data_IF_650085250825
#
_entry.id   IF_650085250825
#
_cell.length_a   1.000
_cell.length_b   1.000
_cell.length_c   1.000
_cell.angle_alpha   90.00
_cell.angle_beta   90.00
_cell.angle_gamma   90.00
#
_symmetry.space_group_name_H-M   'P 1'
#
loop_
_entity.id
_entity.type
_entity.pdbx_description
1 polymer ?
#
# COMPACT_ATOMS: atom_id res chain seq x y z
N UNK A 1 20.06 -9.25 -9.13
CA UNK A 1 19.97 -7.55 -9.15
C UNK A 1 19.89 -7.35 -10.78
N UNK A 2 19.85 -7.62 -11.69
CA UNK A 2 19.62 -7.52 -12.69
C UNK A 2 17.77 -7.43 -13.65
N UNK A 3 17.29 -8.72 -12.80
CA UNK A 3 15.98 -9.55 -12.91
C UNK A 3 14.96 -8.77 -12.53
N UNK A 4 15.32 -8.58 -11.16
CA UNK A 4 14.36 -7.70 -10.60
C UNK A 4 13.82 -6.15 -11.13
N UNK A 5 14.92 -5.27 -11.27
CA UNK A 5 14.78 -4.05 -12.02
C UNK A 5 14.07 -4.23 -13.13
N UNK A 6 14.06 -5.39 -14.07
CA UNK A 6 13.85 -5.68 -15.47
C UNK A 6 12.56 -5.71 -15.57
N UNK A 7 11.59 -6.70 -14.50
CA UNK A 7 10.56 -7.01 -14.02
C UNK A 7 9.66 -5.73 -13.37
N UNK A 8 10.25 -4.98 -12.77
CA UNK A 8 9.27 -3.68 -12.24
C UNK A 8 9.63 -2.59 -13.13
N UNK A 9 10.21 -2.31 -14.22
CA UNK A 9 10.31 -1.24 -15.60
C UNK A 9 9.40 -2.11 -16.56
N UNK A 10 8.47 -3.24 -16.64
CA UNK A 10 7.77 -3.99 -17.10
C UNK A 10 6.62 -3.36 -16.72
N UNK A 11 6.42 -3.47 -15.23
CA UNK A 11 5.33 -3.23 -14.47
C UNK A 11 4.60 -1.92 -14.40
N UNK A 12 6.02 -0.66 -14.54
CA UNK A 12 5.97 0.26 -14.92
C UNK A 12 5.27 1.06 -15.96
N UNK A 13 5.76 0.71 -17.18
CA UNK A 13 5.00 0.25 -18.47
C UNK A 13 3.59 -0.03 -18.60
N UNK A 14 3.33 -0.76 -18.13
CA UNK A 14 1.93 -1.73 -17.93
C UNK A 14 1.15 -0.60 -17.20
N UNK A 15 1.66 0.29 -16.35
CA UNK A 15 0.63 0.96 -15.69
C UNK A 15 0.45 2.44 -16.90
N UNK A 16 0.77 2.38 -17.89
CA UNK A 16 0.68 3.12 -19.45
C UNK A 16 0.12 2.15 -19.89
N UNK A 17 -0.55 1.48 -19.72
CA UNK A 17 -1.23 0.43 -20.73
C UNK A 17 -0.58 -0.66 -21.81
N UNK A 18 0.81 -0.55 -21.81
CA UNK A 18 1.72 -1.43 -22.74
C UNK A 18 1.78 -2.90 -21.73
N UNK A 19 1.16 -3.81 -21.91
CA UNK A 19 1.55 -5.30 -21.71
C UNK A 19 2.75 -5.93 -21.88
N UNK A 20 3.13 -6.88 -20.94
CA UNK A 20 4.24 -7.52 -21.08
C UNK A 20 4.32 -8.91 -20.60
N UNK A 21 4.17 -9.91 -21.38
CA UNK A 21 4.73 -11.12 -20.78
C UNK A 21 5.85 -11.57 -19.66
N UNK A 22 5.62 -12.10 -18.88
CA UNK A 22 6.74 -11.79 -17.66
C UNK A 22 6.92 -13.23 -17.18
N UNK A 23 7.93 -14.28 -17.68
CA UNK A 23 8.60 -15.34 -17.07
C UNK A 23 9.60 -15.29 -16.23
N UNK A 24 9.03 -14.96 -15.27
CA UNK A 24 9.78 -14.78 -13.89
C UNK A 24 9.72 -16.25 -12.72
N UNK A 25 11.09 -16.87 -12.88
CA UNK A 25 11.42 -17.69 -12.03
C UNK A 25 11.47 -17.28 -10.57
N UNK A 26 10.12 -16.89 -9.57
CA UNK A 26 9.86 -16.83 -8.16
C UNK A 26 10.77 -17.93 -7.79
N UNK A 27 11.83 -17.75 -6.94
CA UNK A 27 12.90 -18.57 -6.25
C UNK A 27 12.16 -18.35 -5.06
N UNK A 28 10.82 -19.24 -4.42
CA UNK A 28 10.43 -19.02 -2.81
C UNK A 28 12.03 -19.47 -1.68
N UNK A 29 11.94 -18.92 -0.86
CA UNK A 29 12.78 -18.98 0.50
C UNK A 29 12.23 -20.68 0.90
N UNK A 30 13.53 -21.05 1.64
CA UNK A 30 12.76 -22.26 2.12
C UNK A 30 12.84 -22.07 3.92
N UNK A 31 11.46 -22.10 4.48
CA UNK A 31 11.76 -22.17 5.92
C UNK A 31 10.97 -23.39 6.31
N UNK A 32 12.61 -24.30 7.55
CA UNK A 32 11.85 -25.34 8.69
C UNK A 32 11.35 -25.00 8.98
N UNK A 33 10.10 -25.75 9.40
CA UNK A 33 9.77 -25.75 10.75
C UNK A 33 10.20 -25.94 12.07
N UNK A 34 10.20 -25.29 13.47
CA UNK A 34 10.82 -26.04 14.08
C UNK A 34 9.74 -26.46 15.64
N UNK A 35 9.29 -25.66 15.81
CA UNK A 35 7.61 -25.61 16.97
C UNK A 35 6.61 -24.07 17.07
N UNK A 36 5.70 -24.41 17.52
CA UNK A 36 4.73 -23.65 17.86
C UNK A 36 5.27 -22.84 18.61
N UNK A 37 5.16 -21.27 19.05
CA UNK A 37 5.17 -20.52 20.32
C UNK A 37 4.37 -20.20 21.00
N UNK A 38 3.92 -20.04 22.14
CA UNK A 38 3.52 -19.72 23.14
C UNK A 38 3.22 -18.24 23.46
N UNK A 39 4.38 -17.85 23.70
CA UNK A 39 4.83 -16.59 24.42
C UNK A 39 5.61 -15.92 23.97
N UNK A 40 5.28 -14.57 23.11
CA UNK A 40 6.11 -13.81 22.45
C UNK A 40 6.74 -12.25 23.34
N UNK A 41 7.31 -11.75 22.71
CA UNK A 41 7.31 -10.40 23.03
C UNK A 41 6.08 -9.29 22.81
N UNK A 42 5.71 -8.63 23.81
CA UNK A 42 4.59 -7.23 23.58
C UNK A 42 4.71 -6.79 21.82
N UNK A 43 6.12 -6.28 21.60
CA UNK A 43 6.07 -5.48 20.43
C UNK A 43 5.88 -6.52 19.12
N UNK A 44 6.33 -7.75 19.49
CA UNK A 44 6.46 -8.69 18.44
C UNK A 44 4.65 -9.06 18.19
N UNK A 45 3.79 -9.05 19.05
CA UNK A 45 2.76 -9.86 19.29
C UNK A 45 1.56 -7.96 18.46
N UNK A 46 2.12 -6.99 18.95
CA UNK A 46 1.55 -5.98 18.06
C UNK A 46 1.91 -5.53 16.60
N UNK A 47 3.17 -6.10 16.26
CA UNK A 47 3.82 -6.14 14.83
C UNK A 47 2.74 -6.92 14.06
N UNK A 48 2.47 -8.50 14.40
CA UNK A 48 1.71 -9.28 13.78
C UNK A 48 0.05 -8.79 13.61
N UNK A 49 -0.29 -8.26 14.72
CA UNK A 49 -1.56 -8.05 14.92
C UNK A 49 -1.86 -7.04 13.33
N UNK A 50 -0.99 -6.64 12.45
CA UNK A 50 -0.73 -6.23 11.15
C UNK A 50 -1.69 -7.31 10.50
N UNK A 51 -1.24 -8.29 10.34
CA UNK A 51 -1.37 -9.70 9.63
C UNK A 51 -2.40 -10.37 10.09
N UNK A 52 -3.59 -10.28 10.76
CA UNK A 52 -4.29 -10.60 11.92
C UNK A 52 -5.57 -10.36 10.58
N UNK A 53 -6.56 -11.13 10.75
CA UNK A 53 -7.60 -10.59 9.82
C UNK A 53 -8.83 -9.89 11.18
N UNK A 54 -8.88 -8.69 10.85
CA UNK A 54 -9.39 -7.30 11.70
C UNK A 54 -10.71 -7.37 11.64
N UNK A 55 -11.55 -7.74 10.33
CA UNK A 55 -12.70 -7.72 10.22
C UNK A 55 -13.16 -8.82 9.01
N UNK A 56 -14.36 -9.37 9.20
CA UNK A 56 -15.24 -10.36 7.99
C UNK A 56 -15.95 -9.24 7.43
N UNK A 57 -16.18 -8.78 6.22
CA UNK A 57 -16.95 -8.43 5.46
C UNK A 57 -18.50 -9.14 5.29
N UNK A 58 -19.38 -8.59 4.90
CA UNK A 58 -20.89 -9.45 5.02
C UNK A 58 -20.75 -9.78 3.82
N UNK A 59 -21.23 -10.90 2.60
CA UNK A 59 -21.41 -11.32 1.60
C UNK A 59 -21.93 -10.26 0.42
N UNK A 60 -23.43 -9.27 1.12
CA UNK A 60 -23.92 -8.54 0.36
C UNK A 60 -23.39 -7.17 0.26
N UNK A 61 -21.65 -7.09 0.87
CA UNK A 61 -21.40 -5.63 0.67
C UNK A 61 -20.12 -5.76 -0.25
N UNK A 62 -19.61 -7.01 0.11
CA UNK A 62 -18.04 -6.84 -1.11
C UNK A 62 -18.01 -8.78 -1.43
N UNK A 63 -17.50 -8.74 -2.66
CA UNK A 63 -16.82 -9.84 -2.69
C UNK A 63 -15.39 -10.29 -2.24
N UNK A 64 -14.69 -9.68 -1.50
CA UNK A 64 -13.82 -9.64 -1.03
C UNK A 64 -14.02 -9.15 0.41
N UNK A 65 -13.94 -10.93 1.32
CA UNK A 65 -14.56 -10.56 2.81
C UNK A 65 -13.40 -10.39 3.60
N UNK A 66 -12.12 -10.77 3.79
CA UNK A 66 -11.19 -10.56 4.45
C UNK A 66 -10.79 -9.18 4.42
N UNK A 67 -10.27 -8.71 6.20
CA UNK A 67 -9.71 -7.69 5.69
C UNK A 67 -8.36 -7.29 6.70
N UNK A 68 -7.31 -7.17 6.56
CA UNK A 68 -6.23 -6.44 7.18
C UNK A 68 -6.19 -5.35 7.38
N UNK A 69 -5.08 -5.12 8.30
CA UNK A 69 -5.00 -3.57 8.40
C UNK A 69 -4.22 -2.65 7.33
N UNK A 70 -4.35 -3.30 6.24
CA UNK A 70 -3.47 -2.76 4.71
C UNK A 70 -4.66 -3.54 3.87
N UNK A 71 -4.73 -2.58 2.89
CA UNK A 71 -5.55 -2.99 1.78
C UNK A 71 -4.52 -4.10 0.74
N UNK A 72 -5.20 -4.83 0.00
CA UNK A 72 -4.30 -6.01 -0.75
C UNK A 72 -5.29 -6.13 -1.72
N UNK A 73 -5.18 -6.55 -2.97
CA UNK A 73 -5.43 -6.82 -4.35
C UNK A 73 -6.07 -7.89 -4.30
N UNK A 74 -7.24 -8.09 -4.44
CA UNK A 74 -8.73 -8.78 -4.35
C UNK A 74 -8.56 -9.31 -3.26
N UNK A 75 -8.28 -9.00 -1.71
CA UNK A 75 -7.92 -9.42 -0.57
C UNK A 75 -7.22 -11.14 -0.58
N UNK A 76 -6.09 -11.11 -0.84
CA UNK A 76 -4.97 -11.88 -1.34
C UNK A 76 -4.39 -11.98 0.06
N UNK A 77 -4.12 -11.21 0.57
CA UNK A 77 -2.72 -10.53 1.37
C UNK A 77 -1.55 -12.24 1.28
N UNK A 78 -1.06 -11.70 0.60
CA UNK A 78 0.59 -12.55 0.15
C UNK A 78 1.69 -12.39 0.87
N UNK A 79 1.45 -11.25 1.67
CA UNK A 79 2.71 -10.95 2.38
C UNK A 79 2.87 -11.47 3.66
N UNK A 80 3.72 -12.12 4.05
CA UNK A 80 3.85 -12.67 5.09
C UNK A 80 5.10 -11.83 6.27
N UNK A 81 5.15 -11.46 7.61
CA UNK A 81 5.95 -10.72 8.36
C UNK A 81 6.95 -12.01 8.77
N UNK A 82 8.60 -11.96 8.69
CA UNK A 82 9.37 -13.17 9.82
C UNK A 82 9.92 -11.95 10.38
N UNK A 83 10.50 -12.49 12.24
CA UNK A 83 11.29 -11.36 12.78
C UNK A 83 12.22 -12.49 12.90
N UNK A 84 13.65 -11.80 12.86
CA UNK A 84 14.49 -12.21 13.63
C UNK A 84 14.73 -12.87 14.99
N UNK A 85 14.60 -13.58 15.70
CA UNK A 85 15.18 -14.13 16.98
C UNK A 85 16.79 -14.42 17.15
N UNK A 86 17.55 -14.33 16.31
CA UNK A 86 19.03 -14.83 16.24
C UNK A 86 19.14 -15.99 15.73
N UNK A 87 20.32 -15.77 15.47
CA UNK A 87 20.65 -17.43 15.23
C UNK A 87 20.14 -18.23 13.92
N UNK A 88 19.59 -17.45 12.86
CA UNK A 88 18.86 -18.34 11.74
C UNK A 88 17.61 -18.40 12.10
N UNK A 89 17.29 -18.57 13.06
CA UNK A 89 15.64 -18.41 13.63
C UNK A 89 14.52 -16.96 13.82
N UNK A 90 13.55 -17.62 13.02
CA UNK A 90 12.71 -16.49 12.52
C UNK A 90 10.94 -16.93 13.18
N UNK A 91 10.50 -15.96 14.04
CA UNK A 91 9.27 -15.87 14.60
C UNK A 91 8.03 -15.57 13.05
N UNK A 92 6.65 -15.98 13.04
CA UNK A 92 5.76 -15.71 12.40
C UNK A 92 4.67 -16.01 12.32
N UNK A 93 3.34 -15.44 12.00
CA UNK A 93 2.28 -15.90 12.80
C UNK A 93 1.16 -16.30 11.75
N UNK A 94 1.35 -18.18 11.52
CA UNK A 94 0.37 -18.62 11.02
C UNK A 94 -0.98 -17.90 11.10
N UNK A 95 -1.37 -17.31 9.50
CA UNK A 95 -3.23 -16.71 9.62
C UNK A 95 -4.03 -17.66 9.46
N UNK A 96 -3.76 -18.94 9.27
CA UNK A 96 -4.85 -20.05 9.13
C UNK A 96 -5.30 -20.19 11.05
N UNK A 97 -4.16 -20.69 11.57
CA UNK A 97 -4.53 -20.96 13.58
C UNK A 97 -4.49 -19.91 14.21
N UNK A 98 -3.87 -18.75 13.84
CA UNK A 98 -3.42 -17.75 14.34
C UNK A 98 -2.39 -17.63 15.70
N UNK A 99 -1.72 -18.73 15.18
CA UNK A 99 -0.62 -19.54 16.20
C UNK A 99 0.82 -18.59 15.62
N UNK A 100 1.70 -18.12 16.86
CA UNK A 100 3.22 -18.25 16.45
C UNK A 100 3.82 -19.36 15.87
N UNK A 101 4.66 -19.20 14.95
CA UNK A 101 5.27 -20.66 14.74
C UNK A 101 7.22 -19.72 14.68
N UNK A 102 7.89 -20.76 15.26
CA UNK A 102 9.22 -20.66 14.99
C UNK A 102 10.11 -21.59 13.98
N UNK A 103 10.58 -20.63 12.79
CA UNK A 103 11.12 -21.06 11.40
C UNK A 103 12.47 -21.07 11.70
N UNK A 104 13.94 -22.02 11.10
CA UNK A 104 15.00 -22.00 10.81
C UNK A 104 15.04 -21.45 9.26
N UNK A 105 15.93 -20.63 8.79
CA UNK A 105 16.13 -20.42 7.46
C UNK A 105 17.58 -20.20 7.69
N UNK A 106 18.80 -20.80 6.45
CA UNK A 106 20.26 -20.32 6.33
C UNK A 106 19.96 -19.54 5.38
N UNK A 107 19.17 -19.28 4.30
CA UNK A 107 19.59 -18.74 2.83
C UNK A 107 19.58 -16.87 3.47
N UNK A 108 18.93 -16.49 4.31
CA UNK A 108 18.84 -15.13 4.68
C UNK A 108 20.33 -14.59 5.40
N UNK A 109 20.92 -15.90 5.87
CA UNK A 109 22.31 -15.75 7.02
C UNK A 109 21.61 -14.95 8.21
N UNK A 110 22.98 -14.79 9.57
CA UNK A 110 22.79 -14.33 10.51
C UNK A 110 22.31 -12.62 10.54
N UNK A 111 21.21 -12.23 11.06
CA UNK A 111 20.74 -10.95 11.15
C UNK A 111 20.67 -10.80 12.74
N UNK A 112 20.72 -9.86 12.82
CA UNK A 112 20.11 -8.82 14.38
C UNK A 112 18.65 -9.24 14.91
N UNK A 113 18.74 -9.55 16.26
CA UNK A 113 17.36 -9.47 16.70
C UNK A 113 16.79 -8.69 16.25
N UNK A 114 15.20 -8.91 15.80
CA UNK A 114 14.35 -7.66 15.82
C UNK A 114 13.91 -7.14 14.63
N UNK A 115 14.79 -7.77 13.70
CA UNK A 115 14.94 -7.28 12.19
C UNK A 115 13.75 -8.31 11.24
N UNK A 116 13.38 -7.47 11.06
CA UNK A 116 11.74 -7.84 10.76
C UNK A 116 12.21 -8.15 8.76
N UNK A 117 11.68 -9.16 8.17
CA UNK A 117 11.84 -9.57 6.81
C UNK A 117 10.06 -9.30 6.21
N UNK A 118 9.39 -8.71 5.31
CA UNK A 118 8.72 -9.16 4.72
C UNK A 118 8.28 -9.95 3.37
N UNK A 119 7.80 -11.42 3.08
CA UNK A 119 7.74 -12.10 2.26
C UNK A 119 6.61 -12.19 1.24
N UNK A 120 7.06 -11.73 0.10
CA UNK A 120 5.64 -12.34 -0.69
C UNK A 120 5.68 -13.49 -1.53
N UNK A 121 4.62 -14.10 -0.63
CA UNK A 121 4.47 -15.37 -1.69
C UNK A 121 3.68 -15.04 -2.96
N UNK A 122 3.80 -16.07 -3.79
CA UNK A 122 3.10 -16.13 -5.53
C UNK A 122 1.59 -15.88 -5.29
N UNK A 123 1.18 -14.57 -6.10
CA UNK A 123 -0.11 -14.16 -6.38
C UNK A 123 -1.23 -15.52 -7.28
N UNK A 124 -1.78 -16.00 -6.95
CA UNK A 124 -2.33 -16.87 -7.24
C UNK A 124 -3.31 -17.34 -8.58
N UNK A 125 -3.36 -15.61 -9.31
CA UNK A 125 -3.81 -16.02 -10.53
C UNK A 125 -2.69 -15.00 -11.34
N UNK A 126 -2.97 -15.80 -12.79
CA UNK A 126 -2.56 -15.11 -13.65
C UNK A 126 -2.64 -13.94 -14.68
N UNK A 127 -3.65 -13.20 -14.13
CA UNK A 127 -4.05 -12.27 -14.91
C UNK A 127 -3.31 -10.97 -14.49
N UNK A 128 -2.24 -11.01 -13.18
CA UNK A 128 -1.69 -9.78 -12.84
C UNK A 128 -0.49 -10.05 -12.95
N UNK A 129 0.16 -10.97 -13.56
CA UNK A 129 1.46 -11.46 -14.23
C UNK A 129 2.14 -10.12 -14.47
N UNK A 130 1.84 -9.31 -15.40
CA UNK A 130 2.49 -7.93 -16.08
C UNK A 130 2.24 -7.13 -14.88
N UNK A 131 1.85 -7.42 -13.65
CA UNK A 131 1.82 -5.95 -12.33
C UNK A 131 2.57 -6.64 -10.82
N UNK A 132 2.73 -7.72 -11.37
CA UNK A 132 2.55 -8.73 -9.93
C UNK A 132 3.69 -7.92 -8.75
N UNK A 133 4.85 -7.46 -9.20
CA UNK A 133 5.49 -6.34 -8.82
C UNK A 133 5.42 -5.00 -7.74
N UNK A 134 4.99 -4.63 -8.99
CA UNK A 134 5.04 -3.31 -8.62
C UNK A 134 3.22 -3.32 -7.81
N UNK A 135 2.35 -4.44 -7.86
CA UNK A 135 1.53 -4.42 -6.51
C UNK A 135 2.04 -5.21 -5.07
N UNK A 136 2.86 -5.84 -5.25
CA UNK A 136 3.97 -6.42 -3.88
C UNK A 136 4.24 -5.33 -3.65
N UNK A 137 5.07 -4.42 -4.13
CA UNK A 137 5.77 -3.51 -3.48
C UNK A 137 4.82 -2.20 -2.81
N UNK A 138 3.51 -1.85 -3.38
CA UNK A 138 2.32 -0.85 -2.94
C UNK A 138 2.20 -1.77 -1.94
N UNK A 139 1.51 -2.79 -1.93
CA UNK A 139 1.34 -3.44 -0.61
C UNK A 139 2.22 -3.54 0.19
N UNK A 140 3.34 -3.89 -0.15
CA UNK A 140 4.58 -3.69 1.46
C UNK A 140 4.72 -2.13 2.00
N UNK A 141 4.33 -1.28 0.85
CA UNK A 141 4.25 0.25 1.20
C UNK A 141 3.47 0.17 1.87
N UNK A 142 2.06 0.50 1.74
CA UNK A 142 1.39 0.03 3.00
C UNK A 142 1.39 -0.59 4.09
N UNK A 143 2.30 -1.59 4.11
CA UNK A 143 2.54 -2.24 5.52
C UNK A 143 3.48 -1.60 6.10
N UNK A 144 4.96 -1.16 5.45
CA UNK A 144 5.40 -0.02 5.80
C UNK A 144 5.11 1.07 6.57
N UNK A 145 3.43 1.80 5.95
CA UNK A 145 3.16 3.27 7.12
C UNK A 145 2.60 2.51 8.14
N UNK A 146 2.04 0.95 8.61
CA UNK A 146 1.41 0.86 9.73
C UNK A 146 2.64 0.00 10.92
N UNK A 147 3.41 -0.54 9.71
CA UNK A 147 5.01 -0.87 10.61
C UNK A 147 5.29 0.43 11.56
N UNK A 148 5.37 1.38 10.49
CA UNK A 148 6.31 3.01 11.48
C UNK A 148 5.61 3.55 12.36
N UNK A 149 4.21 3.47 12.03
CA UNK A 149 3.26 3.27 13.40
C UNK A 149 3.37 2.90 14.58
N UNK A 150 3.26 1.84 14.66
CA UNK A 150 3.71 0.56 15.39
C UNK A 150 4.90 0.76 16.03
N UNK A 151 6.13 1.09 15.68
CA UNK A 151 7.44 1.57 16.06
C UNK A 151 7.46 2.37 16.56
N UNK A 152 6.57 4.33 16.45
CA UNK A 152 6.82 5.06 16.72
C UNK A 152 5.64 5.00 18.25
N UNK A 153 4.63 3.97 18.37
CA UNK A 153 4.18 3.80 19.50
C UNK A 153 4.87 3.08 20.65
N UNK A 154 5.82 2.28 20.05
CA UNK A 154 6.82 1.56 21.25
C UNK A 154 8.26 2.03 21.22
N UNK A 155 8.09 3.69 20.76
CA UNK A 155 9.56 4.56 20.93
C UNK A 155 10.68 3.39 20.22
N UNK A 156 10.21 3.50 18.97
CA UNK A 156 11.01 3.10 17.79
C UNK A 156 10.96 3.88 16.31
N UNK A 157 11.75 3.23 15.72
CA UNK A 157 11.80 3.91 14.49
C UNK A 157 12.09 2.58 13.27
N UNK A 158 11.99 2.74 12.27
CA UNK A 158 12.64 2.56 10.75
C UNK A 158 14.23 3.01 10.65
N UNK A 159 14.88 2.52 10.64
CA UNK A 159 16.19 2.90 10.34
C UNK A 159 16.75 2.51 8.96
N UNK A 160 16.47 1.83 8.43
CA UNK A 160 17.16 1.37 6.90
C UNK A 160 15.98 0.30 6.57
N UNK A 161 15.76 0.16 5.42
CA UNK A 161 15.21 -0.88 4.76
C UNK A 161 16.38 -1.13 3.51
N UNK A 162 16.38 -2.35 2.79
CA UNK A 162 16.53 -2.75 2.08
C UNK A 162 16.00 -3.75 1.22
N UNK A 163 15.94 -4.36 0.01
CA UNK A 163 14.98 -4.92 -1.01
C UNK A 163 16.56 -5.37 -1.64
N UNK A 164 15.73 -7.15 -1.78
CA UNK A 164 16.48 -7.81 -2.71
C UNK A 164 15.71 -8.65 -3.37
N UNK A 165 15.57 -9.64 -4.40
CA UNK A 165 14.41 -10.57 -5.14
C UNK A 165 13.48 -11.34 -4.63
N UNK A 166 13.96 -11.55 -3.16
CA UNK A 166 13.57 -12.44 -2.49
C UNK A 166 12.36 -12.14 -1.14
N UNK A 167 12.84 -10.39 -0.28
CA UNK A 167 12.10 -10.43 0.88
C UNK A 167 12.75 -8.47 0.63
N UNK A 168 11.60 -7.83 1.70
CA UNK A 168 12.32 -6.75 2.10
C UNK A 168 12.85 -7.05 3.85
N UNK A 169 13.41 -6.35 3.93
CA UNK A 169 14.56 -6.40 5.11
C UNK A 169 14.21 -5.06 5.82
N UNK A 170 13.92 -4.85 7.19
CA UNK A 170 13.34 -3.51 7.89
C UNK A 170 14.59 -3.87 8.87
N UNK A 171 15.46 -3.13 9.24
CA UNK A 171 15.91 -2.80 10.47
C UNK A 171 15.68 -1.98 11.34
N UNK A 172 15.12 -1.53 12.71
CA UNK A 172 14.50 -1.00 13.79
C UNK A 172 15.41 -0.76 14.69
N UNK A 173 15.16 0.52 14.85
CA UNK A 173 16.05 1.28 16.26
C UNK A 173 15.25 1.89 17.48
N UNK A 174 15.44 1.97 18.67
CA UNK A 174 15.10 2.72 19.38
C UNK A 174 15.02 4.30 19.59
N UNK A 175 14.12 5.33 19.76
CA UNK A 175 13.72 6.63 19.78
C UNK A 175 13.46 7.07 21.02
N UNK A 176 13.91 8.14 21.64
CA UNK A 176 13.37 8.94 23.09
C UNK A 176 11.75 9.30 22.86
N UNK A 177 11.83 9.82 21.43
CA UNK A 177 9.80 10.56 21.67
C UNK A 177 9.61 10.13 20.57
N UNK A 178 8.12 9.46 20.48
CA UNK A 178 7.50 9.50 19.35
C UNK A 178 6.68 10.71 18.78
N UNK A 179 6.69 10.06 17.61
CA UNK A 179 6.58 11.36 16.56
C UNK A 179 4.94 11.37 16.25
N UNK A 180 4.39 10.42 16.92
CA UNK A 180 2.55 10.52 16.34
C UNK A 180 2.16 10.11 17.73
N UNK A 181 1.04 11.11 18.40
CA UNK A 181 0.17 11.17 19.49
C UNK A 181 -0.70 10.12 19.08
N UNK A 182 -0.63 9.09 19.12
CA UNK A 182 -1.50 7.70 18.72
C UNK A 182 -1.34 6.34 19.55
N UNK A 183 -2.22 6.09 20.27
CA UNK A 183 -2.36 4.94 21.10
C UNK A 183 -2.00 3.63 19.93
N UNK A 184 -2.06 2.43 20.99
CA UNK A 184 -2.47 1.20 20.04
C UNK A 184 -3.94 0.89 19.72
N UNK A 185 -4.52 1.19 20.86
CA UNK A 185 -5.76 1.15 20.89
C UNK A 185 -7.03 2.08 19.16
N UNK A 186 -6.35 2.84 19.64
CA UNK A 186 -6.73 4.41 18.29
C UNK A 186 -6.25 3.55 17.36
N UNK A 187 -4.74 3.15 16.81
CA UNK A 187 -4.49 2.61 15.54
C UNK A 187 -5.60 1.47 15.31
N UNK A 188 -5.71 0.54 16.32
CA UNK A 188 -6.56 -0.41 16.20
C UNK A 188 -8.30 -0.09 15.62
N UNK A 189 -8.97 0.67 15.83
CA UNK A 189 -9.56 1.39 15.73
C UNK A 189 -9.81 1.91 14.13
N UNK A 190 -8.82 2.89 14.13
CA UNK A 190 -8.37 2.89 12.34
C UNK A 190 -8.14 1.77 11.58
N UNK A 191 -7.86 1.07 11.76
CA UNK A 191 -7.37 -0.17 10.83
C UNK A 191 -9.10 -1.23 10.83
N UNK A 192 -9.58 -1.07 11.65
CA UNK A 192 -11.22 -1.54 11.90
C UNK A 192 -12.20 -0.94 10.46
N UNK A 193 -12.01 0.39 11.11
CA UNK A 193 -12.73 1.08 10.35
C UNK A 193 -12.50 1.83 8.89
N UNK A 194 -11.52 1.05 8.50
CA UNK A 194 -10.72 1.35 7.19
C UNK A 194 -11.87 0.73 6.15
N UNK A 195 -12.26 1.48 5.29
CA UNK A 195 -13.04 0.49 4.24
C UNK A 195 -12.92 1.25 2.70
N UNK A 196 -12.76 0.70 1.59
CA UNK A 196 -12.35 0.63 0.48
C UNK A 196 -13.65 0.73 -0.68
N UNK A 197 -14.85 1.61 0.00
CA UNK A 197 -16.15 1.89 -0.16
C UNK A 197 -17.03 0.75 -0.51
N UNK A 198 -18.46 1.29 -1.38
CA UNK A 198 -18.99 -0.12 -1.69
C UNK A 198 -18.52 -0.34 -3.37
N UNK A 199 -19.00 -1.54 -4.14
CA UNK A 199 -19.04 -1.54 -5.22
C UNK A 199 -20.68 -1.35 -5.31
N UNK A 200 -20.41 -0.70 -6.82
CA UNK A 200 -21.38 0.00 -7.79
C UNK A 200 -23.12 0.11 -7.69
N UNK A 201 -23.80 -1.35 -7.22
CA UNK A 201 -25.00 -1.48 -7.12
C UNK A 201 -25.28 -1.87 -6.11
N UNK A 202 -24.94 -1.17 -4.60
CA UNK A 202 -25.26 -1.41 -3.25
C UNK A 202 -25.01 -0.11 -2.24
N UNK A 203 -25.17 1.39 -2.95
CA UNK A 203 -25.06 2.55 -2.54
C UNK A 203 -26.28 3.14 -1.77
N UNK A 204 -26.22 2.87 -0.62
CA UNK A 204 -27.82 2.99 0.19
C UNK A 204 -27.28 4.12 0.88
N UNK A 205 -26.12 4.44 1.26
CA UNK A 205 -25.79 5.57 2.73
C UNK A 205 -24.77 5.83 2.25
N UNK A 206 -24.38 6.44 0.97
CA UNK A 206 -22.61 7.68 0.71
C UNK A 206 -24.04 9.05 0.77
N UNK A 207 -22.95 9.70 1.24
CA UNK A 207 -23.56 11.21 1.24
C UNK A 207 -22.69 11.69 0.21
N UNK A 208 -22.81 12.51 -0.70
CA UNK A 208 -22.58 13.64 -1.45
C UNK A 208 -22.28 14.68 -0.84
N UNK A 209 -21.55 14.45 0.46
CA UNK A 209 -20.44 15.64 1.33
C UNK A 209 -19.39 16.07 1.03
N UNK A 210 -19.10 17.00 -0.38
CA UNK A 210 -18.04 17.11 -1.11
C UNK A 210 -17.52 18.57 -0.23
N UNK A 211 -17.44 18.75 0.81
CA UNK A 211 -17.17 19.71 2.01
C UNK A 211 -16.36 19.31 3.12
N UNK A 212 -16.28 18.58 3.49
CA UNK A 212 -15.10 17.76 4.28
C UNK A 212 -13.65 17.58 3.83
N UNK A 213 -12.77 18.07 3.98
CA UNK A 213 -11.47 17.78 4.16
C UNK A 213 -10.96 16.84 4.45
N UNK A 214 -11.11 15.73 2.94
CA UNK A 214 -9.87 14.77 2.59
C UNK A 214 -8.31 15.15 3.89
N UNK A 215 -8.45 14.35 4.53
CA UNK A 215 -6.57 14.19 4.86
C UNK A 215 -6.16 13.85 3.72
N UNK A 216 -4.89 14.70 3.28
CA UNK A 216 -3.60 14.44 2.34
C UNK A 216 -2.29 15.05 3.23
N UNK A 217 -1.75 13.49 3.02
CA UNK A 217 -0.05 13.57 3.85
C UNK A 217 0.50 14.87 3.46
N UNK A 218 1.39 15.42 3.60
CA UNK A 218 2.57 16.22 3.42
C UNK A 218 3.40 15.46 2.73
N UNK A 219 3.70 15.68 1.77
CA UNK A 219 5.13 15.08 1.20
C UNK A 219 5.79 16.24 1.65
N UNK A 220 6.71 15.97 3.19
CA UNK A 220 7.39 16.44 3.40
C UNK A 220 9.06 16.18 2.64
N UNK A 221 10.16 17.34 2.52
CA UNK A 221 11.22 17.06 2.02
C UNK A 221 12.02 16.74 3.23
N UNK A 222 11.58 16.56 4.07
CA UNK A 222 12.23 16.05 5.64
C UNK A 222 12.54 14.74 5.59
N UNK A 223 13.10 14.38 6.56
CA UNK A 223 14.26 13.23 6.80
C UNK A 223 13.14 11.84 7.49
N UNK A 224 12.10 11.93 7.47
CA UNK A 224 10.62 11.11 7.61
C UNK A 224 10.91 9.91 6.88
N UNK A 225 11.02 10.51 5.41
CA UNK A 225 11.04 9.73 3.69
C UNK A 225 12.71 9.60 3.83
N UNK A 226 13.42 10.28 4.44
CA UNK A 226 15.10 9.52 4.24
C UNK A 226 15.42 8.38 4.12
N UNK A 227 15.11 7.34 5.31
CA UNK A 227 15.06 5.76 5.06
C UNK A 227 14.43 5.43 3.87
N UNK A 228 13.33 5.55 2.79
CA UNK A 228 12.93 5.14 1.40
C UNK A 228 13.59 6.22 0.51
N UNK A 229 13.99 7.27 1.01
CA UNK A 229 14.25 8.47 -0.08
C UNK A 229 15.93 8.71 0.13
N UNK A 230 16.83 8.19 0.05
CA UNK A 230 17.89 8.77 0.15
C UNK A 230 18.65 9.58 -1.20
N UNK A 231 17.14 9.88 -1.92
CA UNK A 231 17.45 10.75 -3.37
C UNK A 231 15.83 11.56 -3.65
N UNK A 232 15.70 12.48 -4.16
CA UNK A 232 15.07 12.94 -4.56
C UNK A 232 13.49 12.44 -4.99
N UNK A 233 12.33 13.05 -4.57
CA UNK A 233 11.38 11.53 -4.59
C UNK A 233 11.41 12.08 -6.11
N UNK A 234 10.93 11.21 -6.65
CA UNK A 234 10.65 11.14 -8.27
C UNK A 234 8.90 10.62 -8.10
N UNK A 235 8.41 11.28 -7.01
CA UNK A 235 6.92 10.90 -6.96
C UNK A 235 6.09 12.46 -6.53
N UNK A 236 5.22 12.91 -7.44
CA UNK A 236 3.99 13.91 -7.53
C UNK A 236 3.40 13.28 -7.06
N UNK A 237 1.82 14.34 -6.18
CA UNK A 237 0.72 14.09 -5.70
C UNK A 237 0.44 15.10 -6.72
N UNK A 238 -0.90 14.65 -7.67
CA UNK A 238 -2.25 15.12 -8.01
C UNK A 238 -3.15 14.71 -7.45
N UNK A 239 -4.01 16.17 -7.13
CA UNK A 239 -5.36 15.92 -5.97
C UNK A 239 -6.11 16.27 -7.30
N UNK A 240 -7.31 16.08 -7.49
CA UNK A 240 -8.51 16.19 -8.43
C UNK A 240 -9.73 16.29 -7.44
N UNK A 241 -10.51 17.54 -7.43
CA UNK A 241 -11.77 17.19 -6.22
C UNK A 241 -12.98 17.48 -7.09
N UNK A 242 -13.63 16.39 -6.63
CA UNK A 242 -15.14 16.58 -7.36
C UNK A 242 -15.42 18.05 -6.95
N UNK A 243 -15.99 18.71 -8.56
CA UNK A 243 -17.17 20.33 -8.36
C UNK A 243 -18.25 19.71 -8.03
N UNK A 244 -18.90 18.94 -7.68
CA UNK A 244 -20.57 18.84 -6.82
C UNK A 244 -21.14 18.63 -8.66
N UNK A 245 -20.96 18.45 -9.53
CA UNK A 245 -21.62 18.95 -11.08
C UNK A 245 -21.88 17.83 -11.57
N UNK A 246 -20.29 17.17 -12.25
CA UNK A 246 -19.94 16.38 -13.15
C UNK A 246 -18.90 15.33 -13.37
N UNK A 247 -18.06 16.00 -12.54
CA UNK A 247 -16.42 15.01 -12.44
C UNK A 247 -15.87 15.83 -11.22
N UNK A 248 -14.30 15.40 -11.87
CA UNK A 248 -13.35 15.96 -10.97
C UNK A 248 -12.30 17.38 -11.42
N UNK A 249 -11.79 18.12 -10.48
CA UNK A 249 -10.79 19.48 -11.05
C UNK A 249 -9.77 19.75 -10.48
N UNK A 250 -9.05 20.41 -11.05
CA UNK A 250 -7.59 20.33 -10.53
C UNK A 250 -7.62 21.95 -11.12
N UNK A 251 -7.65 23.08 -10.51
CA UNK A 251 -8.06 24.29 -10.64
C UNK A 251 -6.63 25.47 -11.51
N UNK A 252 -5.90 24.64 -10.47
CA UNK A 252 -4.22 25.78 -11.06
C UNK A 252 -3.58 24.80 -12.40
N UNK A 253 -4.31 23.62 -12.24
CA UNK A 253 -3.51 23.26 -13.57
C UNK A 253 -4.84 23.15 -14.83
N UNK A 254 -5.46 23.69 -14.57
CA UNK A 254 -6.72 23.67 -15.43
C UNK A 254 -7.12 22.23 -15.98
N UNK A 255 -7.13 21.42 -15.43
CA UNK A 255 -7.42 19.80 -15.34
C UNK A 255 -9.00 19.16 -14.49
N UNK A 256 -10.15 18.96 -15.66
CA UNK A 256 -11.31 18.39 -15.38
C UNK A 256 -11.35 17.17 -16.10
N UNK A 257 -11.80 16.15 -15.22
CA UNK A 257 -12.53 15.10 -15.59
C UNK A 257 -13.38 14.57 -15.05
N UNK A 258 -14.62 14.00 -16.72
CA UNK A 258 -15.60 13.91 -16.23
C UNK A 258 -16.18 12.33 -15.44
N UNK A 259 -17.28 12.76 -14.72
CA UNK A 259 -17.74 11.07 -14.09
C UNK A 259 -17.88 10.34 -15.27
N UNK A 260 -17.99 10.84 -16.43
CA UNK A 260 -18.55 9.34 -17.78
C UNK A 260 -16.97 9.09 -18.44
N UNK A 261 -15.98 10.10 -18.34
CA UNK A 261 -14.74 9.70 -18.78
C UNK A 261 -14.21 8.19 -17.52
N UNK A 262 -14.39 8.75 -16.49
CA UNK A 262 -14.09 7.91 -15.42
C UNK A 262 -14.72 6.77 -15.45
N UNK A 263 -16.05 6.95 -15.39
CA UNK A 263 -16.80 5.03 -15.73
C UNK A 263 -16.53 4.40 -16.82
N UNK A 264 -16.17 4.98 -17.96
CA UNK A 264 -15.59 4.52 -19.20
C UNK A 264 -13.93 3.28 -18.77
N UNK A 265 -13.47 4.07 -17.89
CA UNK A 265 -12.47 3.42 -17.36
C UNK A 265 -12.44 2.42 -16.34
N UNK A 266 -13.56 2.69 -15.37
CA UNK A 266 -13.95 1.52 -14.04
C UNK A 266 -15.33 1.64 -14.07
N UNK A 267 -15.70 0.65 -15.01
CA UNK A 267 -17.22 0.48 -14.90
C UNK A 267 -17.88 -0.12 -13.61
N UNK A 268 -17.25 -0.43 -12.64
CA UNK A 268 -17.48 -0.83 -11.23
C UNK A 268 -16.82 -0.29 -9.83
N UNK A 269 -16.63 1.05 -10.60
CA UNK A 269 -17.01 2.43 -9.11
C UNK A 269 -17.79 3.29 -9.87
N UNK A 270 -18.34 3.95 -8.57
CA UNK A 270 -19.11 4.75 -8.90
C UNK A 270 -18.74 6.20 -8.85
N UNK A 271 -18.23 7.39 -9.42
CA UNK A 271 -17.37 8.03 -9.06
C UNK A 271 -18.43 9.20 -8.63
N UNK A 272 -19.62 9.59 -8.82
CA UNK A 272 -20.10 10.13 -7.62
C UNK A 272 -20.27 10.29 -6.37
N UNK A 273 -19.98 9.64 -6.23
CA UNK A 273 -20.16 9.48 -4.51
C UNK A 273 -18.56 9.78 -4.21
N UNK A 274 -17.30 10.19 -4.81
CA UNK A 274 -16.06 10.15 -4.16
C UNK A 274 -15.74 11.87 -4.31
N UNK A 275 -15.64 12.11 -2.98
CA UNK A 275 -14.98 13.53 -3.02
C UNK A 275 -13.54 14.32 -3.61
N UNK A 276 -12.66 13.14 -3.29
CA UNK A 276 -11.40 13.19 -4.08
C UNK A 276 -11.22 12.08 -4.14
N UNK A 277 -9.97 12.44 -5.51
CA UNK A 277 -9.34 11.47 -6.79
C UNK A 277 -7.53 12.02 -6.57
N UNK A 278 -6.92 11.23 -5.17
CA UNK A 278 -5.76 11.60 -5.40
C UNK A 278 -4.82 10.62 -6.12
N UNK A 279 -3.99 11.04 -7.23
CA UNK A 279 -2.98 10.04 -7.98
C UNK A 279 -1.76 10.03 -7.62
N UNK A 280 -0.48 9.29 -7.36
CA UNK A 280 0.58 9.28 -7.35
C UNK A 280 1.07 9.11 -8.77
N UNK A 281 1.74 10.32 -8.92
CA UNK A 281 2.36 10.61 -10.37
C UNK A 281 3.84 9.89 -9.94
N UNK A 282 4.58 9.04 -11.23
CA UNK A 282 5.84 8.52 -11.35
C UNK A 282 6.43 9.17 -12.59
N UNK A 283 7.91 9.70 -12.01
CA UNK A 283 8.77 10.44 -13.13
C UNK A 283 9.13 9.65 -14.18
N UNK A 284 9.01 9.84 -15.64
CA UNK A 284 9.36 8.90 -16.49
C UNK A 284 10.91 8.51 -16.31
N UNK A 285 11.30 9.50 -16.13
CA UNK A 285 13.01 9.91 -15.78
C UNK A 285 13.64 9.22 -15.12
N UNK A 286 12.78 8.21 -14.00
CA UNK A 286 13.44 7.79 -12.70
C UNK A 286 14.42 6.37 -12.72
N UNK A 287 15.77 6.87 -12.78
CA UNK A 287 16.60 5.64 -12.93
C UNK A 287 15.92 4.36 -11.82
N UNK A 288 16.30 3.65 -12.57
CA UNK A 288 15.67 1.95 -12.03
C UNK A 288 16.37 1.74 -11.02
N UNK A 289 17.21 2.16 -10.16
CA UNK A 289 18.00 1.78 -8.62
C UNK A 289 16.85 2.33 -7.57
N UNK A 290 16.20 3.62 -7.88
CA UNK A 290 15.41 4.45 -7.38
C UNK A 290 14.12 4.18 -7.35
N UNK A 291 13.65 3.45 -8.53
CA UNK A 291 12.06 2.52 -9.19
C UNK A 291 11.69 1.95 -7.81
N UNK A 292 12.51 0.95 -6.94
CA UNK A 292 11.46 0.35 -5.81
C UNK A 292 10.76 0.92 -4.51
N UNK A 293 12.29 2.05 -4.22
CA UNK A 293 11.63 2.74 -3.57
C UNK A 293 11.09 3.91 -3.25
N UNK A 294 10.66 4.29 -4.82
CA UNK A 294 9.75 4.99 -5.06
C UNK A 294 8.20 4.51 -4.87
N UNK A 295 8.45 3.44 -5.34
CA UNK A 295 6.85 1.99 -5.11
C UNK A 295 6.43 2.32 -3.51
N UNK A 296 7.55 1.74 -3.25
CA UNK A 296 7.21 1.62 -1.68
C UNK A 296 6.64 2.48 -0.95
N UNK A 297 7.26 3.80 -1.61
CA UNK A 297 6.93 5.42 -1.00
C UNK A 297 5.37 5.84 -1.25
N UNK A 298 5.05 5.69 -2.84
CA UNK A 298 3.43 6.05 -3.15
C UNK A 298 2.42 4.75 -2.38
N UNK A 299 2.87 3.45 -1.76
CA UNK A 299 1.88 2.49 -1.05
C UNK A 299 2.18 3.05 -0.02
N UNK A 300 3.13 3.78 0.80
CA UNK A 300 3.15 4.22 2.12
C UNK A 300 2.43 5.30 2.62
N UNK A 301 2.58 6.24 1.17
CA UNK A 301 1.95 7.56 1.16
C UNK A 301 0.11 7.32 1.33
N UNK A 302 -0.35 6.23 0.29
CA UNK A 302 -1.55 5.70 0.35
C UNK A 302 -2.22 4.96 1.60
N UNK A 303 -1.22 4.57 2.33
CA UNK A 303 -1.96 4.23 3.59
C UNK A 303 -2.45 4.78 4.60
N UNK A 304 -1.22 6.10 4.48
CA UNK A 304 -1.67 7.17 5.37
C UNK A 304 -3.09 7.83 5.10
N UNK A 305 -2.96 8.01 3.33
CA UNK A 305 -4.46 8.46 3.46
C UNK A 305 -5.70 7.71 3.96
N UNK A 306 -5.42 5.90 3.51
CA UNK A 306 -6.46 5.42 3.84
C UNK A 306 -6.57 5.11 5.73
N UNK A 307 -5.96 5.46 6.90
CA UNK A 307 -5.75 5.50 7.74
C UNK A 307 -6.25 6.35 8.49
N UNK A 308 -5.64 7.63 8.07
CA UNK A 308 -5.92 8.78 8.54
C UNK A 308 -7.76 9.23 8.37
N UNK A 309 -7.98 8.91 7.14
CA UNK A 309 -9.41 9.34 6.42
C UNK A 309 -10.04 8.59 7.26
N UNK A 310 -10.15 7.45 7.40
CA UNK A 310 -10.77 6.20 7.91
C UNK A 310 -11.52 7.05 9.35
N UNK A 311 -10.85 7.70 10.41
CA UNK A 311 -11.38 8.74 11.02
C UNK A 311 -12.33 9.48 11.48
N UNK A 312 -12.61 9.72 9.76
CA UNK A 312 -13.59 10.72 9.35
C UNK A 312 -14.82 10.38 8.60
N UNK A 313 -14.94 9.24 8.92
CA UNK A 313 -16.12 8.24 8.25
C UNK A 313 -15.89 8.12 6.51
N UNK A 314 -14.52 8.43 6.11
CA UNK A 314 -14.19 8.38 4.48
C UNK A 314 -13.70 6.90 4.95
N UNK A 315 -14.85 6.42 2.95
CA UNK A 315 -13.60 5.44 2.58
C UNK A 315 -12.50 5.31 1.38
N UNK A 316 -11.82 4.84 1.71
CA UNK A 316 -10.32 4.99 0.72
C UNK A 316 -10.20 3.78 -0.03
N UNK A 317 -10.44 4.19 -1.33
CA UNK A 317 -10.33 3.27 -2.53
C UNK A 317 -9.05 3.08 -2.93
N UNK A 318 -7.97 2.18 -2.97
CA UNK A 318 -6.80 2.44 -3.79
C UNK A 318 -6.64 1.42 -5.19
N UNK A 319 -6.21 2.56 -6.06
CA UNK A 319 -6.54 2.24 -7.49
C UNK A 319 -5.21 1.87 -8.16
N UNK A 320 -5.01 0.73 -8.80
CA UNK A 320 -3.68 0.46 -9.72
C UNK A 320 -3.43 1.26 -10.69
N UNK A 321 -4.47 0.95 -11.79
CA UNK A 321 -4.80 1.83 -12.95
C UNK A 321 -5.39 3.30 -12.29
N UNK A 322 -4.80 4.29 -12.93
CA UNK A 322 -5.41 5.60 -12.46
C UNK A 322 -6.24 5.91 -13.54
N UNK A 323 -5.45 6.08 -14.99
CA UNK A 323 -6.56 6.55 -16.32
C UNK A 323 -5.82 5.79 -17.01
N UNK A 324 -6.67 5.78 -18.68
CA UNK A 324 -6.35 4.92 -19.69
C UNK A 324 -4.60 5.99 -20.24
N UNK A 325 -3.74 5.51 -21.30
CA UNK A 325 -3.22 6.73 -21.64
C UNK A 325 -3.58 7.61 -22.29
N UNK A 326 -5.00 7.32 -23.26
CA UNK A 326 -4.97 8.26 -24.18
C UNK A 326 -5.63 9.30 -23.32
N UNK A 327 -6.39 9.01 -21.83
CA UNK A 327 -7.27 10.15 -21.12
C UNK A 327 -5.89 10.55 -20.19
N UNK A 328 -5.16 10.35 -19.71
CA UNK A 328 -3.45 11.13 -19.11
C UNK A 328 -3.17 11.90 -20.50
N UNK A 329 -2.73 11.55 -22.06
CA UNK A 329 -1.93 12.32 -22.43
C UNK A 329 -3.23 13.50 -22.66
N UNK A 330 -4.67 13.20 -22.96
CA UNK A 330 -5.67 13.97 -23.41
C UNK A 330 -5.82 15.30 -22.40
N UNK A 331 -5.75 15.18 -21.71
CA UNK A 331 -6.30 15.38 -20.37
C UNK A 331 -4.79 16.35 -19.22
N UNK A 332 -3.95 15.99 -19.45
CA UNK A 332 -3.37 16.04 -18.82
C UNK A 332 -1.87 16.83 -19.32
N UNK A 333 -1.55 17.44 -20.65
CA UNK A 333 -0.79 17.59 -21.38
C UNK A 333 0.56 17.94 -21.01
N UNK A 334 0.68 19.03 -19.92
CA UNK A 334 1.58 19.83 -19.04
C UNK A 334 2.44 18.97 -18.04
N UNK A 335 2.00 17.57 -17.60
CA UNK A 335 2.43 16.27 -17.12
C UNK A 335 2.18 14.72 -17.61
N UNK A 336 1.76 15.34 -18.66
CA UNK A 336 1.90 13.50 -19.88
C UNK A 336 3.32 13.41 -20.27
N UNK A 337 4.11 14.55 -20.38
CA UNK A 337 5.90 14.53 -20.99
C UNK A 337 6.42 13.87 -19.76
N UNK A 338 6.65 14.39 -19.00
CA UNK A 338 7.24 14.13 -17.66
C UNK A 338 6.95 12.75 -16.54
N UNK A 339 5.58 13.03 -16.48
CA UNK A 339 4.72 11.85 -15.89
C UNK A 339 4.04 10.99 -16.13
N UNK A 340 3.93 9.48 -15.40
CA UNK A 340 2.83 8.41 -15.41
C UNK A 340 1.80 8.07 -14.79
N UNK A 341 0.61 8.70 -14.62
CA UNK A 341 -0.20 7.83 -13.27
C UNK A 341 -0.10 6.78 -13.07
N UNK A 342 0.67 6.63 -11.55
CA UNK A 342 1.37 5.24 -11.19
C UNK A 342 0.54 4.52 -10.48
N UNK A 343 -0.75 5.32 -9.32
CA UNK A 343 -1.06 4.71 -8.33
C UNK A 343 -1.97 5.54 -8.17
N UNK A 344 -3.70 5.83 -7.04
CA UNK A 344 -4.18 6.47 -6.75
C UNK A 344 -5.24 5.70 -5.72
N UNK A 345 -5.21 7.02 -4.48
CA UNK A 345 -6.71 6.55 -3.91
C UNK A 345 -7.69 7.43 -3.65
N UNK A 346 -8.98 6.59 -4.25
CA UNK A 346 -10.21 7.65 -4.47
C UNK A 346 -11.32 7.45 -3.27
N UNK A 347 -11.30 8.63 -2.57
CA UNK A 347 -11.88 8.90 -1.14
C UNK A 347 -12.89 9.67 -1.42
N UNK A 348 -14.49 9.20 -0.50
CA UNK A 348 -15.51 9.82 -0.24
C UNK A 348 -15.77 9.26 1.05
N UNK A 349 -17.29 10.48 1.21
CA UNK A 349 -17.78 10.18 2.75
C UNK A 349 -18.60 9.23 2.51
N UNK A 350 -18.84 8.30 3.55
CA UNK A 350 -19.86 7.25 3.69
C UNK A 350 -20.89 7.71 5.39
N UNK A 351 -22.13 8.02 5.71
CA UNK A 351 -22.73 7.55 6.65
C UNK A 351 -22.93 6.24 6.93
N UNK A 352 -22.60 6.11 8.57
CA UNK A 352 -22.31 4.83 9.47
C UNK A 352 -23.69 4.19 9.57
#
# INVERSE_FOLDING_TARGET
MLYFKRDLICDYLYSYGIKYEQNVEDKELKFKYISTVENIDEYFEKLFYLFKIIRIGKSNETPYKIHKSFPSARSFYIQELYISIGKNLYLTLNSKTGKFEKYENTEIGTCKKGTLFIISKKIPVDYYNSIKKSLNLLEIGHILFNISILCDIFKKEIKSIESNNKYIQINIASIEKSRFDLSFNNFQLYCKERTSGPYLKKITNFQKDFNQGVYIPKIKDNDEFAILNKSIPYVKRLILRNNGKDGFDEKNLNISLSYEELNSEYNYIDFRYASQYTMFLLEKSIPSEFLTNNILLIGYLAQEICLFNSRKNFYNRPVKQVVSPNLWNSKFRNLSDKYIPFYAVLSGFYDI
#
